data_IF_708469897309
#
_entry.id   IF_708469897309
#
_cell.length_a   1.000
_cell.length_b   1.000
_cell.length_c   1.000
_cell.angle_alpha   90.00
_cell.angle_beta   90.00
_cell.angle_gamma   90.00
#
_symmetry.space_group_name_H-M   'P 1'
#
loop_
_entity.id
_entity.type
_entity.pdbx_description
1 polymer ?
#
# COMPACT_ATOMS: atom_id res chain seq x y z
N UNK A 1 -21.21 12.18 25.87
CA UNK A 1 -21.88 10.92 27.23
C UNK A 1 -22.45 9.67 26.20
N UNK A 2 -23.93 9.48 25.46
CA UNK A 2 -24.84 8.67 25.18
C UNK A 2 -24.89 8.46 23.94
N UNK A 3 -23.23 8.81 23.34
CA UNK A 3 -22.38 8.03 21.87
C UNK A 3 -21.21 6.89 22.08
N UNK A 4 -21.14 7.62 23.42
CA UNK A 4 -19.23 6.77 24.00
C UNK A 4 -20.26 5.46 24.03
N UNK A 5 -21.17 5.54 25.06
CA UNK A 5 -22.09 4.68 26.19
C UNK A 5 -22.07 3.58 24.76
N UNK A 6 -22.60 3.93 23.40
CA UNK A 6 -23.10 3.32 22.45
C UNK A 6 -21.68 2.16 21.41
N UNK A 7 -20.94 3.25 21.62
CA UNK A 7 -19.38 2.50 21.25
C UNK A 7 -18.89 1.72 21.89
N UNK A 8 -18.74 2.19 23.33
CA UNK A 8 -18.21 0.56 24.27
C UNK A 8 -18.85 -0.39 24.45
N UNK A 9 -19.98 0.01 24.05
CA UNK A 9 -21.42 -1.80 23.90
C UNK A 9 -21.07 -2.41 22.71
N UNK A 10 -20.78 -1.78 21.64
CA UNK A 10 -20.54 -2.39 20.33
C UNK A 10 -18.97 -3.00 20.50
N UNK A 11 -18.09 -2.69 21.04
CA UNK A 11 -16.50 -2.92 20.68
C UNK A 11 -16.43 -3.97 21.97
N UNK A 12 -17.22 -4.36 22.82
CA UNK A 12 -17.29 -5.14 23.57
C UNK A 12 -17.72 -6.25 22.85
N UNK A 13 -19.04 -6.18 22.64
CA UNK A 13 -19.91 -7.75 21.35
C UNK A 13 -19.33 -7.88 20.05
N UNK A 14 -18.53 -7.10 19.83
CA UNK A 14 -17.59 -7.18 18.75
C UNK A 14 -15.98 -8.19 18.69
N UNK A 15 -15.74 -7.53 20.73
CA UNK A 15 -14.78 -8.45 20.97
C UNK A 15 -14.86 -9.93 21.32
N UNK A 16 -16.39 -9.92 21.86
CA UNK A 16 -16.61 -11.26 22.22
C UNK A 16 -16.71 -12.51 21.20
N UNK A 17 -17.55 -11.36 20.09
CA UNK A 17 -17.85 -12.46 18.62
C UNK A 17 -16.54 -12.96 18.09
N UNK A 18 -15.67 -12.04 17.87
CA UNK A 18 -14.31 -12.59 17.59
C UNK A 18 -13.62 -13.60 18.41
N UNK A 19 -14.00 -13.97 19.37
CA UNK A 19 -13.53 -14.37 20.72
C UNK A 19 -14.31 -15.80 20.55
N UNK A 20 -15.30 -15.87 20.26
CA UNK A 20 -16.43 -16.63 19.95
C UNK A 20 -16.06 -17.59 18.81
N UNK A 21 -15.73 -16.83 17.40
CA UNK A 21 -15.46 -17.70 16.08
C UNK A 21 -13.81 -17.93 15.74
N UNK A 22 -13.01 -17.46 16.87
CA UNK A 22 -11.84 -18.17 16.92
C UNK A 22 -11.64 -19.55 17.23
N UNK A 23 -12.58 -19.99 18.44
CA UNK A 23 -12.65 -20.94 19.14
C UNK A 23 -13.43 -21.99 18.29
N UNK A 24 -14.15 -21.51 17.07
CA UNK A 24 -14.55 -22.74 16.42
C UNK A 24 -14.28 -22.80 14.99
N UNK A 25 -13.19 -22.00 14.48
CA UNK A 25 -13.44 -21.86 13.06
C UNK A 25 -11.56 -22.58 13.03
N UNK A 26 -10.56 -23.06 13.90
CA UNK A 26 -9.57 -23.59 13.06
C UNK A 26 -8.66 -23.02 12.42
N UNK A 27 -8.74 -22.23 11.86
CA UNK A 27 -8.48 -21.50 10.71
C UNK A 27 -7.11 -20.35 10.85
N UNK A 28 -5.99 -20.22 10.60
CA UNK A 28 -4.53 -19.86 11.11
C UNK A 28 -4.97 -18.32 10.72
N UNK A 29 -5.91 -17.53 10.05
CA UNK A 29 -6.65 -16.00 9.90
C UNK A 29 -6.60 -15.79 11.52
N UNK A 30 -7.65 -16.71 12.37
CA UNK A 30 -8.04 -16.45 13.39
C UNK A 30 -7.34 -16.95 14.34
N UNK A 31 -6.15 -17.33 14.87
CA UNK A 31 -5.63 -17.77 15.60
C UNK A 31 -4.39 -16.14 15.99
N UNK A 32 -4.90 -15.40 17.06
CA UNK A 32 -4.46 -14.68 17.15
C UNK A 32 -4.01 -15.54 18.63
N UNK A 33 -2.65 -15.83 19.08
CA UNK A 33 -2.23 -16.28 20.47
C UNK A 33 -2.98 -16.09 21.78
N UNK A 34 -3.76 -16.57 22.34
CA UNK A 34 -4.39 -16.64 23.10
C UNK A 34 -4.04 -15.65 24.35
N UNK A 35 -2.56 -15.48 24.92
CA UNK A 35 -2.21 -14.21 25.30
C UNK A 35 -2.16 -12.74 24.77
N UNK A 36 -2.80 -12.80 23.72
CA UNK A 36 -2.80 -11.39 22.82
C UNK A 36 -4.31 -11.13 22.91
N UNK A 37 -5.23 -12.19 23.42
CA UNK A 37 -7.13 -11.90 23.11
C UNK A 37 -7.11 -10.98 24.51
N UNK A 38 -7.67 -10.28 23.71
CA UNK A 38 -8.59 -9.60 25.05
C UNK A 38 -8.22 -8.70 26.48
N UNK A 39 -7.48 -8.95 27.25
CA UNK A 39 -6.78 -8.96 28.57
C UNK A 39 -6.85 -7.43 28.51
N UNK A 40 -6.06 -7.07 27.70
CA UNK A 40 -5.91 -5.23 27.77
C UNK A 40 -6.66 -4.93 27.11
N UNK A 41 -7.79 -5.04 26.12
CA UNK A 41 -8.94 -4.00 26.02
C UNK A 41 -9.75 -4.49 27.54
N UNK A 42 -10.36 -5.26 28.07
CA UNK A 42 -11.41 -5.36 28.78
C UNK A 42 -11.08 -5.22 30.62
N UNK A 43 -9.65 -5.21 29.96
CA UNK A 43 -8.92 -4.84 32.08
C UNK A 43 -8.67 -3.18 31.40
N UNK A 44 -8.15 -2.59 30.36
CA UNK A 44 -8.04 -0.93 30.25
C UNK A 44 -9.34 -0.38 30.19
N UNK A 45 -10.25 -0.79 30.23
CA UNK A 45 -12.00 -0.19 30.14
C UNK A 45 -12.61 -0.14 31.52
N UNK A 46 -12.64 1.64 32.13
CA UNK A 46 -13.46 1.77 33.35
C UNK A 46 -14.58 0.43 33.76
N UNK A 47 -14.57 0.39 34.83
CA UNK A 47 -16.16 -0.48 35.04
C UNK A 47 -17.17 0.58 34.98
N UNK A 48 -18.28 -0.48 34.44
CA UNK A 48 -19.51 0.41 34.46
C UNK A 48 -19.60 0.79 35.68
N UNK A 49 -20.53 1.76 36.13
CA UNK A 49 -21.53 2.09 37.12
C UNK A 49 -22.34 1.21 37.46
N UNK A 50 -22.04 0.84 38.71
CA UNK A 50 -23.31 0.00 39.13
C UNK A 50 -25.06 0.58 39.06
N UNK A 51 -25.70 -0.26 38.14
CA UNK A 51 -27.11 0.12 38.03
C UNK A 51 -27.56 0.56 38.99
N UNK A 52 -27.94 2.02 39.65
CA UNK A 52 -28.51 2.13 40.50
C UNK A 52 -30.36 2.08 40.34
N UNK A 53 -30.86 1.28 40.62
CA UNK A 53 -32.58 1.18 40.59
C UNK A 53 -33.28 2.02 40.04
N UNK A 54 -33.46 1.33 39.06
CA UNK A 54 -34.71 1.84 37.88
C UNK A 54 -35.98 1.62 38.86
N UNK A 55 -36.32 3.01 39.08
CA UNK A 55 -37.87 3.36 39.68
C UNK A 55 -38.95 2.84 39.05
N UNK A 56 -39.61 2.20 39.71
CA UNK A 56 -41.10 1.52 38.72
C UNK A 56 -42.02 1.99 38.64
N UNK A 57 -42.13 2.52 37.03
CA UNK A 57 -43.47 3.22 36.59
C UNK A 57 -44.45 2.04 36.41
N UNK A 58 -45.45 2.65 37.14
CA UNK A 58 -46.76 2.63 37.23
C UNK A 58 -47.15 3.26 36.04
N UNK A 59 -47.79 2.43 34.85
CA UNK A 59 -48.98 1.63 34.99
C UNK A 59 -50.35 3.12 33.84
N UNK A 60 -51.00 2.45 33.08
CA UNK A 60 -52.27 2.57 32.57
C UNK A 60 -52.06 2.15 30.99
N UNK A 61 -52.42 0.93 30.27
CA UNK A 61 -53.94 0.21 31.01
C UNK A 61 -55.17 0.62 29.56
N UNK A 62 -55.24 0.12 28.71
CA UNK A 62 -56.52 -0.39 27.99
C UNK A 62 -56.17 -1.74 27.27
N UNK A 63 -57.57 -2.52 27.09
CA UNK A 63 -57.90 -3.76 27.41
C UNK A 63 -58.19 -4.30 25.79
N UNK A 64 -57.51 -6.26 26.01
CA UNK A 64 -57.80 -6.80 24.96
C UNK A 64 -59.23 -7.57 24.74
N UNK A 65 -59.77 -7.89 23.84
CA UNK A 65 -60.76 -8.87 23.71
C UNK A 65 -60.48 -10.28 23.39
N UNK A 66 -60.76 -11.09 24.09
CA UNK A 66 -59.61 -12.59 24.40
C UNK A 66 -60.66 -13.61 23.05
N UNK A 67 -59.80 -14.52 22.95
CA UNK A 67 -60.25 -15.61 22.08
C UNK A 67 -59.39 -16.51 22.56
N UNK A 68 -59.81 -17.46 23.08
CA UNK A 68 -59.96 -19.31 23.28
C UNK A 68 -58.69 -19.70 22.85
N UNK A 69 -58.25 -20.13 24.15
CA UNK A 69 -57.17 -21.50 24.06
C UNK A 69 -57.60 -22.90 23.37
N UNK A 70 -56.62 -22.76 22.39
CA UNK A 70 -56.66 -23.94 21.47
C UNK A 70 -55.26 -24.27 21.47
N UNK A 71 -55.11 -25.50 22.07
CA UNK A 71 -53.16 -26.08 21.82
C UNK A 71 -52.60 -26.05 20.56
N UNK A 72 -51.46 -25.18 20.57
CA UNK A 72 -50.58 -25.43 19.58
C UNK A 72 -50.67 -26.39 18.73
N UNK A 73 -51.39 -26.57 17.20
CA UNK A 73 -50.48 -27.99 16.85
C UNK A 73 -49.48 -27.29 15.90
N UNK A 74 -48.73 -28.11 16.31
CA UNK A 74 -47.18 -28.61 15.87
C UNK A 74 -47.23 -28.48 14.43
N UNK A 75 -47.02 -26.92 13.97
CA UNK A 75 -46.38 -27.05 12.52
C UNK A 75 -45.48 -28.02 12.31
N UNK A 76 -45.63 -28.81 11.32
CA UNK A 76 -44.39 -29.35 10.97
C UNK A 76 -43.24 -28.55 10.85
N UNK A 77 -42.23 -28.65 11.36
CA UNK A 77 -40.57 -27.99 11.61
C UNK A 77 -40.28 -28.24 9.77
N UNK A 78 -40.05 -27.32 8.95
CA UNK A 78 -39.33 -27.60 7.97
C UNK A 78 -37.99 -28.52 7.94
N UNK A 79 -38.18 -29.34 7.58
CA UNK A 79 -36.59 -30.43 7.70
C UNK A 79 -35.47 -29.08 7.26
N UNK A 80 -34.80 -29.36 7.74
CA UNK A 80 -33.74 -28.68 6.97
C UNK A 80 -33.15 -29.25 6.17
N UNK A 81 -33.56 -28.65 4.91
CA UNK A 81 -33.14 -28.57 3.70
C UNK A 81 -31.76 -28.71 3.75
N UNK A 82 -31.18 -29.83 4.01
CA UNK A 82 -29.66 -30.25 3.38
C UNK A 82 -29.15 -29.63 2.08
N UNK A 83 -29.08 -28.43 2.22
CA UNK A 83 -28.14 -27.83 0.91
C UNK A 83 -26.92 -28.52 1.68
N UNK A 84 -26.24 -29.61 0.55
CA UNK A 84 -24.70 -29.72 0.72
C UNK A 84 -24.35 -28.41 0.16
N UNK A 85 -23.73 -27.68 0.56
CA UNK A 85 -22.97 -26.63 0.08
C UNK A 85 -21.35 -26.99 0.57
N UNK A 86 -21.22 -27.96 0.29
CA UNK A 86 -19.85 -28.24 -0.58
C UNK A 86 -19.58 -26.85 -0.77
N UNK A 87 -18.84 -26.15 -0.59
CA UNK A 87 -18.09 -25.15 -1.47
C UNK A 87 -17.00 -25.73 -2.17
N UNK A 88 -17.28 -26.72 -2.89
CA UNK A 88 -16.05 -26.71 -3.53
C UNK A 88 -15.72 -25.52 -4.09
N UNK A 89 -14.48 -25.48 -3.85
CA UNK A 89 -13.14 -24.75 -4.24
C UNK A 89 -12.95 -24.89 -5.88
N UNK A 90 -13.94 -24.08 -6.99
CA UNK A 90 -13.98 -24.19 -8.34
C UNK A 90 -13.26 -23.79 -8.39
N UNK A 91 -11.70 -24.23 -9.28
CA UNK A 91 -10.33 -23.23 -9.42
C UNK A 91 -10.71 -22.46 -10.34
N UNK A 92 -10.18 -21.53 -10.66
CA UNK A 92 -9.86 -20.14 -12.03
C UNK A 92 -10.18 -20.96 -12.88
N UNK A 93 -9.26 -21.67 -13.36
CA UNK A 93 -8.91 -22.65 -14.72
C UNK A 93 -8.87 -24.24 -14.17
N UNK A 94 -9.11 -25.07 -14.98
CA UNK A 94 -9.37 -26.26 -15.05
C UNK A 94 -7.97 -26.54 -16.06
N UNK A 95 -7.41 -27.91 -15.30
CA UNK A 95 -5.89 -28.01 -16.01
C UNK A 95 -5.29 -29.25 -15.08
N UNK A 96 -4.06 -29.86 -15.15
CA UNK A 96 -3.01 -30.75 -14.73
C UNK A 96 -2.34 -28.89 -13.94
N UNK A 97 -2.27 -28.55 -12.75
CA UNK A 97 -1.73 -27.44 -12.43
C UNK A 97 -0.91 -28.02 -11.63
N UNK A 98 0.32 -28.42 -11.64
CA UNK A 98 1.36 -28.96 -11.19
C UNK A 98 1.94 -27.21 -10.05
N UNK A 99 1.26 -27.79 -9.14
CA UNK A 99 1.72 -26.34 -7.51
C UNK A 99 3.26 -26.26 -7.66
N UNK A 100 3.26 -25.37 -7.90
CA UNK A 100 4.41 -24.47 -7.41
C UNK A 100 4.66 -24.60 -5.74
N UNK A 101 5.59 -25.79 -6.00
CA UNK A 101 6.35 -25.80 -4.39
C UNK A 101 7.07 -24.56 -3.67
N UNK A 102 6.80 -24.19 -2.36
CA UNK A 102 7.71 -23.08 -2.23
C UNK A 102 9.30 -24.09 -1.89
N UNK A 103 10.51 -23.41 -2.41
CA UNK A 103 11.84 -23.51 -2.88
C UNK A 103 12.68 -23.41 -1.72
N UNK A 104 12.25 -21.51 -1.32
CA UNK A 104 12.81 -21.56 0.00
C UNK A 104 11.46 -20.70 0.99
N UNK A 105 11.74 -21.12 2.08
CA UNK A 105 10.86 -20.62 2.84
C UNK A 105 11.51 -19.45 3.89
N UNK A 106 11.48 -18.30 2.96
CA UNK A 106 11.96 -16.78 3.37
C UNK A 106 10.87 -16.11 3.85
N UNK A 107 10.62 -16.06 5.60
CA UNK A 107 9.20 -15.27 5.80
C UNK A 107 9.69 -14.01 5.54
N UNK A 108 8.60 -13.47 4.92
CA UNK A 108 8.76 -12.39 4.32
C UNK A 108 7.91 -11.14 3.67
N UNK A 109 7.81 -10.26 3.81
CA UNK A 109 6.81 -9.64 3.41
C UNK A 109 6.91 -8.05 2.01
N UNK A 110 5.76 -8.46 0.65
CA UNK A 110 6.11 -7.22 -0.33
C UNK A 110 5.26 -6.43 0.04
N UNK A 111 5.93 -4.71 0.13
CA UNK A 111 5.18 -3.67 0.02
C UNK A 111 4.39 -3.36 -1.08
N UNK A 112 3.16 -2.64 -0.83
CA UNK A 112 3.01 -1.77 -2.37
C UNK A 112 2.87 -0.23 -1.81
N UNK A 113 3.70 0.34 -2.74
CA UNK A 113 3.62 1.73 -2.94
C UNK A 113 2.77 2.70 -3.28
N UNK A 114 1.62 2.13 -3.51
CA UNK A 114 0.73 3.14 -4.12
C UNK A 114 0.39 4.33 -3.24
N UNK A 115 0.34 3.96 -1.69
CA UNK A 115 -0.08 4.88 -0.94
C UNK A 115 1.17 5.94 -0.36
N UNK A 116 2.21 5.94 -1.10
CA UNK A 116 3.44 6.91 -1.29
C UNK A 116 3.13 7.81 -1.99
N UNK A 117 2.76 7.60 -3.14
CA UNK A 117 1.94 8.72 -4.07
C UNK A 117 1.45 9.76 -3.44
N UNK A 118 0.07 9.13 -3.17
CA UNK A 118 -0.76 10.06 -1.92
C UNK A 118 -0.10 11.16 -0.61
N UNK A 119 0.62 10.25 -0.07
CA UNK A 119 2.02 11.03 0.74
C UNK A 119 2.19 12.15 0.19
N UNK A 120 2.88 12.07 -0.86
CA UNK A 120 3.79 12.84 -1.18
C UNK A 120 3.26 14.24 -1.99
N UNK A 121 1.83 13.86 -2.84
CA UNK A 121 1.03 14.70 -3.27
C UNK A 121 0.51 15.71 -2.24
N UNK A 122 -0.17 15.15 -0.90
CA UNK A 122 -0.72 15.47 0.31
C UNK A 122 0.30 16.70 0.77
N UNK A 123 1.53 16.15 1.14
CA UNK A 123 2.30 16.88 1.44
C UNK A 123 2.96 17.92 0.79
N UNK A 124 2.81 17.94 -0.59
CA UNK A 124 3.36 18.84 -1.47
C UNK A 124 2.37 19.89 -1.08
N UNK A 125 1.32 19.62 -1.51
CA UNK A 125 0.08 20.74 -0.94
C UNK A 125 0.40 21.53 0.29
N UNK A 126 0.37 20.90 1.40
CA UNK A 126 1.18 21.58 2.49
C UNK A 126 1.90 22.47 2.34
N UNK A 127 2.88 22.07 2.01
CA UNK A 127 4.24 22.71 1.92
C UNK A 127 4.15 23.78 1.25
N UNK A 128 3.35 23.57 0.44
CA UNK A 128 3.41 25.14 -1.03
C UNK A 128 2.13 25.67 -0.47
N UNK A 129 1.09 25.24 0.58
CA UNK A 129 0.05 26.47 1.02
C UNK A 129 0.92 27.15 2.24
N UNK A 130 1.75 26.43 2.78
CA UNK A 130 2.62 27.08 3.64
C UNK A 130 3.56 27.86 3.33
N UNK A 131 4.17 27.59 1.84
CA UNK A 131 5.66 28.50 1.55
C UNK A 131 4.85 28.64 0.06
N UNK A 132 4.47 29.61 -0.78
CA UNK A 132 4.29 29.66 -1.94
C UNK A 132 4.98 29.72 -3.30
N UNK A 133 6.42 29.85 -2.11
CA UNK A 133 7.81 29.85 -3.34
C UNK A 133 7.82 28.41 -3.73
N UNK A 134 7.85 27.39 -2.55
CA UNK A 134 8.48 26.28 -3.18
C UNK A 134 7.71 25.73 -4.23
N UNK A 135 6.83 26.26 -4.49
CA UNK A 135 5.98 25.82 -6.26
C UNK A 135 6.84 26.60 -7.30
N UNK A 136 7.49 27.66 -7.20
CA UNK A 136 8.54 28.33 -7.67
C UNK A 136 10.22 27.65 -7.92
N UNK A 137 10.50 27.60 -6.89
CA UNK A 137 11.70 26.77 -6.99
C UNK A 137 12.04 24.99 -6.84
N UNK A 138 10.78 24.59 -6.97
CA UNK A 138 10.57 22.93 -6.50
C UNK A 138 9.25 22.63 -7.31
N UNK A 139 8.67 22.15 -8.70
CA UNK A 139 7.94 22.06 -8.97
C UNK A 139 7.58 20.40 -8.57
N UNK A 140 6.14 19.89 -8.77
CA UNK A 140 6.33 18.75 -8.27
C UNK A 140 6.39 17.79 -8.73
N UNK A 141 6.66 17.38 -9.83
CA UNK A 141 7.52 16.56 -10.95
C UNK A 141 8.81 16.11 -9.95
N UNK A 142 9.76 17.47 -10.09
CA UNK A 142 10.76 17.45 -9.80
C UNK A 142 10.71 16.76 -7.67
N UNK A 143 9.73 17.20 -6.42
CA UNK A 143 9.68 17.04 -5.87
C UNK A 143 9.65 15.27 -6.07
N UNK A 144 8.65 14.74 -6.41
CA UNK A 144 8.03 13.55 -6.81
C UNK A 144 9.30 12.74 -7.63
N UNK A 145 9.94 12.86 -8.11
CA UNK A 145 11.16 12.31 -8.81
C UNK A 145 12.12 12.25 -7.45
N UNK A 146 12.43 13.11 -6.59
CA UNK A 146 13.53 13.09 -5.88
C UNK A 146 12.89 12.17 -4.87
N UNK A 147 11.48 11.73 -4.56
CA UNK A 147 11.25 11.24 -2.99
C UNK A 147 11.27 9.49 -4.02
N UNK A 148 10.70 9.70 -4.98
CA UNK A 148 11.13 8.38 -5.89
C UNK A 148 12.72 7.43 -5.56
N UNK A 149 13.50 8.17 -5.56
CA UNK A 149 14.65 8.50 -5.76
C UNK A 149 14.96 7.61 -4.01
N UNK A 150 14.70 8.34 -3.57
CA UNK A 150 14.96 7.97 -1.82
C UNK A 150 14.07 6.86 -1.69
N UNK A 151 12.71 6.75 -2.01
CA UNK A 151 12.49 5.20 -1.96
C UNK A 151 12.76 4.24 -2.37
N UNK A 152 13.38 3.93 -3.89
CA UNK A 152 14.09 3.14 -4.16
C UNK A 152 15.25 2.79 -3.51
N UNK A 153 16.08 3.63 -3.25
CA UNK A 153 17.62 3.67 -2.93
C UNK A 153 17.34 3.30 -1.14
N UNK A 154 16.19 3.39 -0.37
CA UNK A 154 15.71 2.86 1.21
C UNK A 154 15.69 1.07 0.82
N UNK A 155 14.36 0.94 -0.32
CA UNK A 155 14.37 -0.38 -0.96
C UNK A 155 15.41 -1.40 -0.46
N UNK A 156 16.13 -0.39 -1.91
CA UNK A 156 17.94 -1.39 -2.01
C UNK A 156 18.68 -1.34 -0.79
N UNK A 157 18.66 -0.42 0.22
CA UNK A 157 19.70 -0.54 1.41
C UNK A 157 18.94 -1.41 2.45
N UNK A 158 17.68 -1.03 2.37
CA UNK A 158 17.18 -2.36 3.54
C UNK A 158 16.89 -3.85 2.91
N UNK A 159 17.26 -4.04 1.67
CA UNK A 159 17.51 -5.58 1.00
C UNK A 159 19.09 -6.22 1.66
N UNK A 160 19.62 -4.79 1.09
CA UNK A 160 21.69 -4.96 1.50
C UNK A 160 21.93 -5.03 2.91
N UNK A 161 21.51 -4.06 3.54
CA UNK A 161 21.85 -4.12 5.16
C UNK A 161 21.03 -5.12 6.17
N UNK A 162 19.56 -5.39 6.19
CA UNK A 162 18.98 -6.24 6.57
C UNK A 162 18.39 -7.51 6.64
N UNK A 163 18.48 -7.90 4.51
CA UNK A 163 18.74 -9.38 4.29
C UNK A 163 19.73 -9.92 4.06
N UNK A 164 21.10 -8.86 4.35
CA UNK A 164 22.42 -9.47 3.37
C UNK A 164 22.18 -10.47 1.95
N UNK A 165 21.60 -9.90 0.97
CA UNK A 165 21.45 -10.60 -0.25
C UNK A 165 22.55 -10.09 -1.08
N UNK A 166 22.50 -11.29 -1.82
CA UNK A 166 23.89 -11.45 -2.39
C UNK A 166 24.18 -10.39 -3.55
N UNK A 167 23.21 -9.96 -4.63
CA UNK A 167 22.67 -9.40 -5.61
C UNK A 167 23.15 -8.00 -5.59
N UNK A 168 23.37 -7.48 -4.78
CA UNK A 168 24.17 -5.93 -4.57
C UNK A 168 25.25 -6.31 -3.74
N UNK A 169 25.68 -7.31 -3.97
CA UNK A 169 27.31 -7.23 -2.87
C UNK A 169 28.20 -6.37 -3.14
N UNK A 170 28.25 -6.28 -4.73
CA UNK A 170 28.97 -5.07 -5.68
C UNK A 170 29.08 -3.43 -5.97
N UNK A 171 27.82 -3.44 -5.04
CA UNK A 171 27.27 -2.21 -5.51
C UNK A 171 27.56 -1.77 -4.23
N UNK A 172 27.82 0.09 -4.70
CA UNK A 172 27.81 0.80 -3.67
C UNK A 172 26.62 1.18 -3.03
N UNK A 173 26.58 1.57 -1.51
CA UNK A 173 25.31 1.64 -1.02
C UNK A 173 24.41 3.31 -1.34
N UNK A 174 23.27 2.93 -1.64
CA UNK A 174 22.49 3.68 -1.92
C UNK A 174 22.29 5.45 -1.17
N UNK A 175 22.33 4.92 0.02
CA UNK A 175 22.52 6.46 0.81
C UNK A 175 24.08 7.15 0.66
N UNK A 176 24.87 6.80 0.30
CA UNK A 176 26.54 7.10 0.04
C UNK A 176 26.13 7.90 -1.49
N UNK A 177 25.82 7.08 -2.62
CA UNK A 177 25.30 7.92 -3.65
C UNK A 177 24.27 8.89 -3.88
N UNK A 178 23.32 8.24 -3.25
CA UNK A 178 22.70 9.75 -2.80
C UNK A 178 22.18 10.65 -1.75
N UNK A 179 23.58 11.21 -1.39
CA UNK A 179 23.81 11.86 -0.49
C UNK A 179 22.92 12.34 0.41
N UNK A 180 22.38 11.33 1.22
CA UNK A 180 21.09 11.86 1.67
C UNK A 180 21.49 12.64 3.24
N UNK A 181 22.84 12.40 3.48
CA UNK A 181 23.16 13.64 4.30
C UNK A 181 23.20 14.32 4.45
N UNK A 182 23.55 14.95 3.69
CA UNK A 182 23.46 16.46 3.17
C UNK A 182 21.89 17.41 2.61
N UNK A 183 20.74 15.94 2.72
CA UNK A 183 19.62 16.74 1.71
C UNK A 183 18.75 16.93 3.18
N UNK A 184 18.01 17.87 2.85
CA UNK A 184 16.76 17.89 4.14
C UNK A 184 15.68 16.93 3.22
N UNK A 185 15.38 15.90 4.15
CA UNK A 185 14.07 15.51 3.67
C UNK A 185 12.74 15.54 4.82
N UNK A 186 11.53 16.32 4.45
CA UNK A 186 10.39 16.50 5.26
C UNK A 186 10.16 15.00 5.63
N UNK A 187 9.97 15.35 6.59
CA UNK A 187 9.41 14.31 8.11
C UNK A 187 8.62 13.29 7.86
N UNK A 188 6.85 13.52 7.27
CA UNK A 188 6.04 13.09 6.74
C UNK A 188 7.00 11.13 6.03
N UNK A 189 8.15 11.94 5.32
CA UNK A 189 8.52 11.08 4.09
C UNK A 189 9.62 10.24 4.90
N UNK A 190 10.33 10.81 5.45
CA UNK A 190 11.13 9.95 7.18
C UNK A 190 10.21 9.01 7.33
N UNK A 191 9.32 9.58 7.70
CA UNK A 191 8.79 8.48 9.29
C UNK A 191 8.10 7.63 7.77
N UNK A 192 7.53 7.63 6.52
CA UNK A 192 7.26 6.55 6.02
C UNK A 192 8.20 5.66 5.77
N UNK A 193 9.63 6.15 5.12
CA UNK A 193 11.00 5.44 4.10
C UNK A 193 11.03 4.67 5.67
N UNK A 194 11.17 5.16 6.93
CA UNK A 194 11.54 4.51 7.95
C UNK A 194 10.91 3.06 8.57
N UNK A 195 9.47 2.99 8.04
CA UNK A 195 8.50 1.50 8.16
C UNK A 195 8.66 1.00 6.85
N UNK A 196 9.62 1.31 6.38
CA UNK A 196 9.95 -0.01 5.48
C UNK A 196 11.17 -0.86 6.01
N UNK A 197 10.86 -1.83 6.76
CA UNK A 197 11.87 -2.59 7.63
C UNK A 197 11.03 -3.73 7.92
N UNK A 198 11.92 -4.62 8.34
CA UNK A 198 11.74 -6.17 8.99
C UNK A 198 11.00 -5.54 10.40
N UNK A 199 9.69 -7.00 10.02
CA UNK A 199 8.49 -6.78 11.48
C UNK A 199 8.79 -7.66 12.17
N UNK A 200 8.99 -7.73 13.45
CA UNK A 200 9.19 -8.87 14.48
C UNK A 200 7.97 -9.10 15.40
N UNK A 201 7.40 -10.20 15.07
CA UNK A 201 5.89 -10.65 15.05
C UNK A 201 6.06 -10.90 17.07
N UNK A 202 4.53 -10.96 17.82
CA UNK A 202 4.86 -11.27 18.77
C UNK A 202 5.66 -12.88 19.55
N UNK A 203 5.13 -13.20 18.79
CA UNK A 203 6.32 -14.67 19.22
C UNK A 203 8.08 -14.97 18.82
N UNK A 204 8.55 -13.35 18.37
CA UNK A 204 9.87 -12.93 18.13
C UNK A 204 10.45 -13.41 16.71
N UNK A 205 9.04 -14.41 15.86
CA UNK A 205 10.07 -14.50 14.26
C UNK A 205 9.84 -12.83 13.83
N UNK A 206 10.86 -12.74 12.98
CA UNK A 206 11.23 -11.55 12.20
C UNK A 206 11.04 -11.94 10.69
N UNK A 207 9.83 -11.07 10.32
CA UNK A 207 9.70 -11.34 9.39
C UNK A 207 10.53 -9.87 7.76
N UNK A 208 11.08 -10.33 6.91
CA UNK A 208 12.13 -9.57 6.42
C UNK A 208 10.99 -8.73 5.29
N UNK A 209 11.46 -8.04 5.06
CA UNK A 209 11.29 -6.80 3.91
C UNK A 209 11.89 -7.45 2.49
N UNK A 210 10.61 -8.05 1.45
CA UNK A 210 10.82 -8.42 0.22
C UNK A 210 11.07 -7.41 -0.83
N UNK A 211 11.87 -7.13 -1.53
CA UNK A 211 12.18 -6.75 -2.88
C UNK A 211 12.14 -7.47 -4.19
N UNK A 212 11.15 -7.88 -4.74
CA UNK A 212 11.14 -9.18 -5.81
C UNK A 212 12.26 -8.36 -6.46
N UNK A 213 12.97 -9.22 -7.43
CA UNK A 213 13.67 -9.03 -8.45
C UNK A 213 12.83 -8.08 -9.88
N UNK A 214 11.99 -8.48 -10.17
CA UNK A 214 11.35 -7.62 -10.78
C UNK A 214 10.43 -5.90 -10.59
N UNK A 215 10.83 -5.76 -8.97
CA UNK A 215 10.30 -4.31 -8.47
C UNK A 215 11.67 -4.03 -8.00
N UNK A 216 13.03 -4.69 -8.67
CA UNK A 216 14.63 -3.74 -8.42
C UNK A 216 14.79 -3.03 -10.02
N UNK A 217 14.70 -1.58 -9.73
CA UNK A 217 15.02 -0.79 -11.37
C UNK A 217 16.39 -1.36 -11.87
N UNK A 218 16.18 -2.20 -12.87
CA UNK A 218 17.49 -1.92 -13.72
C UNK A 218 18.54 -1.26 -14.21
N UNK A 219 19.85 -1.82 -14.34
CA UNK A 219 21.03 -0.42 -14.83
C UNK A 219 20.07 -0.61 -16.78
N UNK A 220 20.76 0.50 -17.42
CA UNK A 220 20.56 -0.01 -19.04
C UNK A 220 21.50 -0.84 -19.27
N UNK A 221 20.70 -1.92 -20.33
CA UNK A 221 21.31 -3.10 -20.73
C UNK A 221 21.60 -2.62 -22.20
N UNK A 222 22.79 -3.58 -23.13
CA UNK A 222 22.54 -3.72 -24.00
C UNK A 222 21.19 -3.24 -25.55
N UNK A 223 20.44 -3.96 -24.95
CA UNK A 223 18.72 -4.41 -25.49
C UNK A 223 18.29 -2.64 -25.47
N UNK A 224 18.98 -1.87 -25.32
CA UNK A 224 17.97 -0.68 -25.65
C UNK A 224 17.23 -0.56 -24.35
N UNK A 225 17.21 -0.56 -23.30
CA UNK A 225 16.40 -0.82 -22.29
C UNK A 225 16.74 0.72 -21.11
N UNK A 226 16.04 1.83 -20.67
CA UNK A 226 16.76 2.84 -20.36
C UNK A 226 16.74 2.21 -19.06
N UNK A 227 17.86 2.88 -17.92
CA UNK A 227 17.96 2.76 -16.78
C UNK A 227 16.65 3.11 -15.88
N UNK A 228 16.76 2.61 -14.65
CA UNK A 228 15.56 2.98 -13.85
C UNK A 228 14.16 2.57 -14.38
N UNK A 229 14.18 1.74 -14.98
CA UNK A 229 12.77 0.67 -15.29
C UNK A 229 12.59 -0.30 -14.77
N UNK A 230 11.49 -1.25 -14.93
CA UNK A 230 11.50 -2.59 -14.23
C UNK A 230 11.79 -4.08 -15.13
N UNK A 231 11.92 -3.31 -17.05
CA UNK A 231 12.24 -3.71 -18.00
C UNK A 231 11.02 -4.09 -18.65
N UNK A 232 10.74 -5.20 -19.05
CA UNK A 232 9.42 -5.14 -20.61
C UNK A 232 8.34 -5.17 -19.37
N UNK A 233 7.03 -4.57 -19.83
CA UNK A 233 5.53 -4.42 -19.15
C UNK A 233 5.02 -4.97 -20.15
N UNK A 234 4.73 -6.47 -19.30
CA UNK A 234 3.89 -7.56 -20.01
C UNK A 234 2.69 -8.49 -19.13
N UNK A 235 1.88 -9.06 -19.40
CA UNK A 235 0.65 -9.87 -18.60
C UNK A 235 1.97 -10.54 -17.29
N UNK A 236 2.78 -11.24 -17.45
CA UNK A 236 3.97 -11.86 -16.39
C UNK A 236 4.33 -10.35 -15.60
N UNK A 237 4.62 -9.26 -16.13
CA UNK A 237 5.55 -8.01 -15.48
C UNK A 237 4.91 -6.80 -14.60
N UNK A 238 3.52 -6.53 -15.05
CA UNK A 238 3.03 -5.69 -15.34
C UNK A 238 2.56 -5.33 -13.98
N UNK A 239 2.64 -5.76 -13.01
CA UNK A 239 2.32 -6.23 -11.36
C UNK A 239 3.49 -5.41 -11.04
N UNK A 240 4.79 -5.30 -11.50
CA UNK A 240 6.27 -4.33 -11.03
C UNK A 240 5.45 -2.87 -11.30
N UNK A 241 4.75 -2.50 -12.36
CA UNK A 241 4.55 -1.03 -12.38
C UNK A 241 3.44 -0.76 -11.84
N UNK A 242 2.56 -1.64 -11.17
CA UNK A 242 1.78 -1.21 -10.60
C UNK A 242 1.27 -1.37 -8.89
N UNK A 243 2.23 -2.01 -8.12
CA UNK A 243 3.26 -2.22 -6.93
C UNK A 243 4.21 -1.44 -6.31
N UNK A 244 5.21 -0.86 -7.27
CA UNK A 244 6.61 -0.45 -7.39
C UNK A 244 6.74 0.84 -8.33
N UNK A 245 7.29 2.35 -7.58
CA UNK A 245 7.56 3.35 -8.64
C UNK A 245 8.41 3.47 -8.99
N UNK A 246 8.15 3.63 -10.45
CA UNK A 246 9.96 3.28 -11.22
C UNK A 246 10.31 4.75 -11.17
N UNK A 247 11.45 4.88 -11.21
CA UNK A 247 12.80 6.13 -11.28
C UNK A 247 12.58 6.46 -12.56
N UNK A 248 12.63 5.70 -13.55
CA UNK A 248 12.20 6.47 -14.84
C UNK A 248 11.32 6.91 -15.67
N UNK A 249 9.79 6.76 -14.66
CA UNK A 249 8.53 7.31 -15.32
C UNK A 249 8.27 8.47 -15.02
N UNK A 250 9.03 8.63 -13.24
CA UNK A 250 9.01 10.06 -12.71
C UNK A 250 9.67 10.79 -13.31
N UNK A 251 11.44 10.22 -13.66
CA UNK A 251 12.35 11.23 -14.27
C UNK A 251 11.67 11.36 -15.58
N UNK A 252 11.21 10.68 -16.56
CA UNK A 252 10.36 10.72 -18.15
C UNK A 252 9.31 12.32 -17.66
N UNK A 253 8.88 12.45 -16.63
CA UNK A 253 7.43 12.84 -16.48
C UNK A 253 8.11 14.66 -16.14
N UNK A 254 9.85 14.46 -15.60
CA UNK A 254 10.64 15.86 -15.43
C UNK A 254 10.92 16.46 -17.04
N UNK A 255 11.63 15.32 -17.70
CA UNK A 255 11.83 15.85 -19.18
C UNK A 255 10.41 16.34 -19.84
N UNK A 256 9.41 15.22 -19.76
CA UNK A 256 8.37 15.74 -20.49
C UNK A 256 7.56 16.91 -20.14
N UNK A 257 7.78 17.41 -18.59
CA UNK A 257 6.97 18.70 -18.01
C UNK A 257 8.01 19.94 -19.04
N UNK A 258 9.59 19.72 -19.22
CA UNK A 258 10.25 20.74 -19.37
C UNK A 258 9.42 20.96 -21.01
N UNK A 259 9.63 19.59 -21.89
CA UNK A 259 8.79 19.82 -23.44
C UNK A 259 7.40 20.47 -23.59
N UNK A 260 6.60 19.96 -22.64
CA UNK A 260 5.79 20.79 -22.34
C UNK A 260 5.10 21.89 -22.34
N UNK A 261 6.19 22.88 -21.80
CA UNK A 261 6.24 24.12 -21.38
C UNK A 261 7.33 25.16 -22.45
N UNK A 262 7.92 24.74 -23.39
CA UNK A 262 8.74 24.71 -24.85
C UNK A 262 7.42 25.33 -25.72
N UNK A 263 7.84 26.33 -26.37
CA UNK A 263 7.21 26.59 -27.80
C UNK A 263 6.26 25.64 -28.29
N UNK A 264 5.03 25.93 -27.95
CA UNK A 264 4.11 24.24 -28.94
C UNK A 264 4.77 23.02 -27.88
N UNK A 265 4.91 23.17 -27.07
CA UNK A 265 4.68 22.09 -26.30
C UNK A 265 2.99 21.57 -26.33
N UNK A 266 2.95 20.42 -25.75
CA UNK A 266 1.97 19.28 -25.48
C UNK A 266 1.70 18.75 -24.54
N UNK A 267 0.50 19.01 -23.43
CA UNK A 267 0.40 18.35 -21.84
C UNK A 267 -1.30 17.72 -22.11
N UNK A 268 -1.13 16.94 -22.99
CA UNK A 268 -1.90 15.73 -23.75
C UNK A 268 -0.99 14.51 -23.06
N UNK A 269 -1.74 13.32 -22.85
CA UNK A 269 -1.54 12.10 -22.34
C UNK A 269 -0.37 12.13 -23.34
N UNK A 270 0.62 11.12 -22.34
CA UNK A 270 1.75 11.20 -22.82
C UNK A 270 2.61 9.16 -22.44
N UNK A 271 4.04 8.71 -23.49
CA UNK A 271 3.75 7.23 -23.35
C UNK A 271 4.61 7.95 -22.43
N UNK A 272 4.32 7.19 -20.94
CA UNK A 272 5.63 7.00 -20.17
C UNK A 272 7.21 5.78 -19.85
N UNK A 273 6.71 4.99 -20.83
CA UNK A 273 7.55 4.06 -21.34
C UNK A 273 8.02 4.35 -22.77
N UNK A 274 9.19 3.70 -22.92
CA UNK A 274 9.61 3.67 -24.58
C UNK A 274 8.25 2.40 -25.41
N UNK A 275 8.22 2.55 -26.20
CA UNK A 275 7.38 1.18 -26.87
C UNK A 275 7.98 0.00 -26.95
N UNK A 276 8.67 -0.01 -27.05
CA UNK A 276 9.74 -1.33 -26.83
C UNK A 276 9.28 -2.23 -25.28
N UNK A 277 9.04 -1.14 -24.09
CA UNK A 277 8.50 -2.14 -23.16
C UNK A 277 7.39 -1.86 -22.83
N UNK A 278 6.59 -1.25 -23.62
CA UNK A 278 4.80 -1.23 -23.50
C UNK A 278 4.38 -2.30 -24.35
N UNK A 279 3.47 -2.99 -23.86
CA UNK A 279 2.41 -4.08 -24.95
C UNK A 279 2.19 -3.55 -26.21
N UNK A 280 2.05 -3.91 -26.99
CA UNK A 280 1.98 -3.31 -28.36
C UNK A 280 0.25 -3.29 -28.46
N UNK A 281 0.53 -1.35 -28.64
CA UNK A 281 -0.92 -0.87 -29.14
C UNK A 281 -1.73 -0.68 -27.34
N UNK A 282 -0.76 -0.63 -26.27
CA UNK A 282 -1.07 -0.37 -25.10
C UNK A 282 -1.21 1.35 -24.74
N UNK A 283 -1.92 1.71 -24.21
CA UNK A 283 -1.94 3.28 -23.77
C UNK A 283 -2.28 2.93 -22.06
N UNK A 284 -1.11 3.53 -21.47
CA UNK A 284 -0.89 4.03 -20.07
C UNK A 284 -2.01 4.50 -19.40
N UNK A 285 -2.31 3.66 -18.45
CA UNK A 285 -3.39 4.34 -17.50
C UNK A 285 -2.67 4.86 -16.09
N UNK A 286 -3.42 5.27 -15.45
CA UNK A 286 -3.71 5.96 -13.88
C UNK A 286 -2.68 4.72 -12.82
N UNK A 287 -3.05 3.51 -13.81
CA UNK A 287 -2.74 2.74 -12.54
C UNK A 287 -1.10 2.17 -12.57
N UNK A 288 -0.17 2.48 -13.60
CA UNK A 288 1.06 2.76 -13.81
C UNK A 288 1.26 3.99 -12.46
N UNK A 289 2.27 3.53 -11.33
CA UNK A 289 2.59 4.22 -10.39
C UNK A 289 4.15 5.25 -10.63
N UNK A 290 3.47 6.53 -10.37
CA UNK A 290 4.01 7.48 -10.84
C UNK A 290 4.02 8.16 -12.03
N UNK A 291 2.95 7.85 -12.54
CA UNK A 291 2.29 8.47 -13.98
C UNK A 291 1.36 9.58 -13.78
N UNK A 292 2.06 10.97 -14.10
CA UNK A 292 1.04 12.00 -14.33
C UNK A 292 1.29 12.64 -15.46
N UNK A 293 0.44 13.70 -15.55
CA UNK A 293 0.21 14.68 -16.62
C UNK A 293 1.51 15.95 -16.44
N UNK A 294 1.96 16.55 -17.42
CA UNK A 294 3.07 17.33 -17.32
C UNK A 294 2.44 18.52 -17.02
N UNK A 295 3.13 19.09 -15.68
CA UNK A 295 2.72 20.62 -15.24
C UNK A 295 2.54 21.70 -15.97
N UNK A 296 1.70 22.58 -16.08
CA UNK A 296 2.08 23.83 -16.64
C UNK A 296 2.39 24.94 -16.06
N UNK A 297 4.30 25.22 -15.70
CA UNK A 297 4.88 25.71 -14.88
C UNK A 297 5.27 26.88 -15.69
N UNK A 298 5.59 28.10 -14.72
CA UNK A 298 5.90 29.79 -14.79
C UNK A 298 7.69 29.54 -14.59
N UNK A 299 8.00 30.48 -15.62
CA UNK A 299 9.67 30.22 -16.33
C UNK A 299 10.42 30.21 -15.28
N UNK A 300 10.52 30.69 -13.53
CA UNK A 300 11.09 30.16 -12.66
C UNK A 300 10.99 29.22 -12.17
N UNK A 301 9.86 28.30 -11.84
CA UNK A 301 9.90 26.61 -12.34
C UNK A 301 10.77 26.14 -13.04
N UNK A 302 10.38 26.62 -13.95
CA UNK A 302 10.81 25.36 -15.29
C UNK A 302 12.67 25.66 -15.65
N UNK A 303 13.18 27.03 -15.07
CA UNK A 303 14.17 27.07 -14.86
C UNK A 303 15.01 26.66 -13.71
N UNK A 304 14.19 26.08 -12.83
CA UNK A 304 14.88 25.32 -12.10
C UNK A 304 14.81 23.57 -12.07
N UNK A 305 14.18 23.11 -12.65
CA UNK A 305 13.91 21.50 -13.15
C UNK A 305 15.02 21.57 -14.93
N UNK A 306 15.31 22.58 -15.96
CA UNK A 306 16.27 22.66 -17.12
C UNK A 306 17.51 21.64 -16.65
N UNK A 307 17.97 22.47 -15.33
CA UNK A 307 19.39 22.12 -14.72
C UNK A 307 19.38 20.94 -14.07
N UNK A 308 18.30 19.49 -14.68
CA UNK A 308 18.56 18.38 -14.14
C UNK A 308 18.87 17.72 -15.25
N UNK A 309 20.08 16.53 -15.16
CA UNK A 309 20.93 16.06 -15.76
C UNK A 309 20.84 14.63 -15.18
N UNK A 310 19.99 13.70 -16.32
CA UNK A 310 20.09 12.38 -16.24
C UNK A 310 20.86 11.43 -17.12
N UNK A 311 21.35 10.71 -16.67
CA UNK A 311 22.62 9.97 -17.29
C UNK A 311 21.48 8.54 -17.48
N UNK A 312 21.48 8.53 -18.29
CA UNK A 312 20.90 6.62 -18.79
C UNK A 312 22.36 5.78 -19.06
N UNK A 313 23.28 6.48 -18.87
CA UNK A 313 24.39 4.96 -18.91
C UNK A 313 25.65 6.02 -17.94
N UNK A 314 26.36 4.98 -17.25
CA UNK A 314 27.88 5.61 -16.99
C UNK A 314 28.63 6.12 -18.03
N UNK A 315 28.54 7.69 -18.61
CA UNK A 315 29.80 8.35 -18.77
C UNK A 315 30.45 8.34 -17.99
N UNK A 316 31.02 7.54 -17.13
CA UNK A 316 32.23 7.12 -16.96
C UNK A 316 33.05 6.45 -17.56
N UNK A 317 33.23 6.81 -18.41
CA UNK A 317 34.46 6.53 -19.65
C UNK A 317 35.56 7.19 -19.10
N UNK A 318 36.67 6.29 -18.18
CA UNK A 318 37.99 5.72 -17.89
C UNK A 318 38.54 7.18 -17.14
#
# INVERSE_FOLDING_TARGET
MQRDYRQQRNARRMAEFNNQQADRSGRWSDMVEAEHRGRSILEAMPPLPPRENALPHRGRGRPRPGRRNTAPAQRPTPAPASVATAIEPSPLFEGRLTGSRVVVEAQSHNYDFSGYLILMHALYDVMTDTDVRIRRSLPYCAFQHYCVELLNGVAIERVMSQNAEGRFRSEERPFEFLDIKSKTIPTPIVDYLSAITRTTMANGKVINFNLPAGGTPQHSTDDDIPSGTFGICDEGTHNSYECYISPYVTRRLVEHTITANERNGNFDPWNPLPAALSPPDAVATRNLLGYDIPESLQTESLNSIRGFIFEDADDRKS
#
